data_IF_958171871435
#
_entry.id   IF_958171871435
#
_cell.length_a   1.000
_cell.length_b   1.000
_cell.length_c   1.000
_cell.angle_alpha   90.00
_cell.angle_beta   90.00
_cell.angle_gamma   90.00
#
_symmetry.space_group_name_H-M   'P 1'
#
loop_
_entity.id
_entity.type
_entity.pdbx_description
1 polymer ?
#
# COMPACT_ATOMS: atom_id res chain seq x y z
N UNK A 1 -9.29 14.75 -8.59
CA UNK A 1 -7.94 14.29 -8.87
C UNK A 1 -7.44 13.31 -8.57
N UNK A 2 -7.80 12.96 -6.83
CA UNK A 2 -7.37 12.19 -6.16
C UNK A 2 -8.21 10.41 -5.86
N UNK A 3 -9.80 11.31 -6.65
CA UNK A 3 -10.45 10.01 -5.94
C UNK A 3 -9.96 8.65 -7.71
N UNK A 4 -9.94 10.00 -8.73
CA UNK A 4 -9.19 9.69 -9.68
C UNK A 4 -8.04 8.10 -9.48
N UNK A 5 -7.22 8.92 -9.27
CA UNK A 5 -5.77 7.98 -8.75
C UNK A 5 -6.13 6.87 -8.06
N UNK A 6 -7.20 6.94 -6.85
CA UNK A 6 -7.42 5.70 -6.35
C UNK A 6 -8.08 4.48 -7.26
N UNK A 7 -8.93 5.07 -8.03
CA UNK A 7 -9.54 4.07 -9.13
C UNK A 7 -8.69 3.64 -10.00
N UNK A 8 -8.02 4.64 -10.38
CA UNK A 8 -7.03 4.15 -11.67
C UNK A 8 -6.00 3.03 -10.66
N UNK A 9 -5.66 3.04 -9.67
CA UNK A 9 -4.65 2.26 -8.71
C UNK A 9 -5.94 1.13 -8.28
N UNK A 10 -6.82 0.60 -8.61
CA UNK A 10 -7.36 -0.52 -8.01
C UNK A 10 -7.58 -1.54 -9.24
N UNK A 11 -7.78 -3.07 -8.84
CA UNK A 11 -7.56 -3.99 -9.41
C UNK A 11 -8.21 -4.82 -8.93
N UNK A 12 -8.54 -6.42 -9.63
CA UNK A 12 -9.65 -7.18 -9.10
C UNK A 12 -9.59 -7.84 -7.84
N UNK A 13 -8.10 -8.17 -7.60
CA UNK A 13 -7.68 -8.11 -6.05
C UNK A 13 -7.56 -7.54 -5.21
N UNK A 14 -7.87 -6.21 -5.18
CA UNK A 14 -7.98 -4.82 -4.29
C UNK A 14 -9.34 -4.83 -4.10
N UNK A 15 -10.75 -5.39 -4.66
CA UNK A 15 -11.94 -4.96 -4.66
C UNK A 15 -12.60 -5.32 -3.47
N UNK A 16 -13.04 -4.36 -2.24
CA UNK A 16 -13.35 -4.82 -1.08
C UNK A 16 -12.72 -4.71 0.02
N UNK A 17 -11.40 -4.56 -0.54
CA UNK A 17 -10.07 -4.17 -0.04
C UNK A 17 -9.68 -2.79 0.68
N UNK A 18 -9.43 -2.49 1.75
CA UNK A 18 -8.69 -1.19 1.52
C UNK A 18 -7.50 -1.22 1.65
N UNK A 19 -6.67 -0.63 0.87
CA UNK A 19 -5.13 -0.70 0.79
C UNK A 19 -4.26 1.18 0.63
N UNK A 20 -3.03 0.92 0.76
CA UNK A 20 -2.50 2.42 0.27
C UNK A 20 -0.91 2.01 -0.66
N UNK A 21 -0.34 2.84 -1.44
CA UNK A 21 0.66 2.61 -2.38
C UNK A 21 1.58 3.53 -1.72
N UNK A 22 2.66 3.33 -2.01
CA UNK A 22 4.01 3.74 -1.70
C UNK A 22 3.68 6.12 -1.98
N UNK A 23 3.11 6.58 -3.02
CA UNK A 23 2.59 7.75 -3.02
C UNK A 23 1.68 8.29 -1.72
N UNK A 24 0.60 7.54 -1.50
CA UNK A 24 -0.46 7.73 -0.70
C UNK A 24 0.64 7.55 1.09
N UNK A 25 1.65 7.37 1.56
CA UNK A 25 2.29 7.21 2.45
C UNK A 25 3.22 8.84 2.23
N UNK A 26 4.04 9.34 0.94
CA UNK A 26 4.60 10.72 0.93
C UNK A 26 3.47 11.24 0.75
N UNK A 27 2.12 11.34 0.36
CA UNK A 27 1.36 12.37 0.55
C UNK A 27 0.18 12.64 2.02
N UNK A 28 0.31 11.62 2.46
CA UNK A 28 -0.85 11.46 3.94
C UNK A 28 0.19 11.13 5.06
N UNK A 29 1.37 11.07 4.98
CA UNK A 29 2.23 10.96 6.17
C UNK A 29 3.33 11.79 6.42
N UNK A 30 4.42 11.51 7.28
CA UNK A 30 5.52 12.48 7.36
C UNK A 30 6.59 11.61 7.21
N UNK A 31 6.05 10.49 6.94
CA UNK A 31 7.08 8.75 6.75
C UNK A 31 8.22 8.96 5.58
N UNK A 32 9.19 8.01 5.71
CA UNK A 32 9.94 8.06 4.16
C UNK A 32 9.56 6.77 3.95
N UNK A 33 9.46 6.41 2.98
CA UNK A 33 9.55 4.58 2.50
C UNK A 33 11.15 4.03 2.19
N UNK A 34 11.76 4.18 3.13
CA UNK A 34 13.30 4.04 3.79
C UNK A 34 13.27 2.24 4.18
N UNK A 35 14.76 2.23 4.18
CA UNK A 35 14.84 0.93 4.96
C UNK A 35 14.33 0.28 6.12
N UNK A 36 14.16 1.60 7.15
CA UNK A 36 13.39 1.42 8.58
C UNK A 36 11.84 1.00 8.02
N UNK A 37 11.48 1.42 7.21
CA UNK A 37 9.51 1.27 6.83
C UNK A 37 9.96 -0.18 6.11
N UNK A 38 10.55 -0.63 5.45
CA UNK A 38 10.83 -1.46 5.11
C UNK A 38 10.45 -3.08 5.63
N UNK A 39 11.48 -2.69 7.09
CA UNK A 39 11.77 -3.25 8.44
C UNK A 39 10.04 -3.23 8.90
N UNK A 40 9.46 -1.68 8.75
CA UNK A 40 8.17 -2.19 10.13
C UNK A 40 6.89 -2.80 9.00
N UNK A 41 7.40 -2.91 7.58
CA UNK A 41 6.52 -3.18 6.83
C UNK A 41 6.16 -5.23 6.63
N UNK A 42 8.00 -5.53 7.10
CA UNK A 42 7.96 -6.98 7.11
C UNK A 42 7.32 -7.61 8.43
N UNK A 43 7.96 -6.67 9.52
CA UNK A 43 7.33 -7.23 10.84
C UNK A 43 5.78 -7.07 10.97
N UNK A 44 4.56 -6.19 10.06
CA UNK A 44 3.52 -5.83 10.09
C UNK A 44 2.83 -7.18 9.31
N UNK A 45 3.91 -7.92 8.17
CA UNK A 45 3.53 -8.63 7.30
C UNK A 45 3.19 -9.95 8.03
N UNK A 46 4.30 -10.06 9.12
CA UNK A 46 4.69 -11.15 9.97
C UNK A 46 3.76 -11.32 10.71
N UNK A 47 2.96 -10.34 11.03
CA UNK A 47 1.90 -10.43 12.36
C UNK A 47 0.79 -10.54 11.83
N UNK A 48 0.76 -10.51 9.97
CA UNK A 48 -0.74 -10.82 9.49
C UNK A 48 -1.61 -9.27 9.71
N UNK A 49 -0.99 -8.50 9.59
CA UNK A 49 -1.88 -7.24 9.51
C UNK A 49 -1.55 -6.44 8.04
N UNK A 50 -1.27 -6.61 7.09
CA UNK A 50 -0.91 -6.30 6.40
C UNK A 50 -0.25 -7.38 5.10
N UNK A 51 -1.16 -7.32 3.80
CA UNK A 51 -0.33 -8.03 2.85
C UNK A 51 0.16 -7.01 1.35
N UNK A 52 1.20 -7.50 0.87
CA UNK A 52 1.41 -7.03 -0.67
C UNK A 52 1.11 -7.30 -1.65
N UNK A 53 0.32 -6.83 -2.67
CA UNK A 53 0.03 -6.97 -4.26
C UNK A 53 0.62 -6.29 -4.67
N UNK A 54 0.87 -7.02 -6.19
CA UNK A 54 2.14 -6.59 -7.13
C UNK A 54 1.46 -7.19 -8.14
N UNK A 55 1.67 -5.64 -8.94
CA UNK A 55 0.62 -5.30 -10.92
C UNK A 55 0.46 -4.36 -11.35
N UNK A 56 1.12 -4.19 -12.31
CA UNK A 56 1.36 -3.02 -13.14
C UNK A 56 2.36 -1.90 -12.48
N UNK A 57 3.17 -2.29 -12.14
CA UNK A 57 4.20 -1.62 -11.70
C UNK A 57 4.21 -1.10 -10.34
N UNK A 58 2.81 -0.97 -9.55
CA UNK A 58 2.84 -0.35 -8.89
C UNK A 58 2.27 -1.83 -7.20
N UNK A 59 2.96 -1.26 -6.24
CA UNK A 59 2.96 -2.63 -4.84
C UNK A 59 1.97 -1.68 -3.79
N UNK A 60 0.62 -2.21 -3.82
CA UNK A 60 -0.38 -2.26 -3.00
C UNK A 60 -0.51 -2.90 -1.75
N UNK A 61 -0.29 -2.10 -0.70
CA UNK A 61 -0.02 -2.78 0.64
C UNK A 61 -1.70 -2.86 1.18
N UNK A 62 -1.95 -4.17 1.66
CA UNK A 62 -3.61 -4.60 1.73
C UNK A 62 -3.70 -4.29 3.07
N UNK A 63 -4.61 -3.68 3.74
CA UNK A 63 -4.93 -4.20 4.97
C UNK A 63 -5.95 -5.39 5.56
N UNK A 64 -5.54 -6.05 6.33
CA UNK A 64 -5.77 -7.55 6.58
C UNK A 64 -7.01 -7.40 8.08
#
# INVERSE_FOLDING_TARGET
RLQQRFRDQETKDTKGHCFVVEEDIHEFTQMKVDKRFQGILNMLRHCQRLRQLRGGGLVRYVLL
#
